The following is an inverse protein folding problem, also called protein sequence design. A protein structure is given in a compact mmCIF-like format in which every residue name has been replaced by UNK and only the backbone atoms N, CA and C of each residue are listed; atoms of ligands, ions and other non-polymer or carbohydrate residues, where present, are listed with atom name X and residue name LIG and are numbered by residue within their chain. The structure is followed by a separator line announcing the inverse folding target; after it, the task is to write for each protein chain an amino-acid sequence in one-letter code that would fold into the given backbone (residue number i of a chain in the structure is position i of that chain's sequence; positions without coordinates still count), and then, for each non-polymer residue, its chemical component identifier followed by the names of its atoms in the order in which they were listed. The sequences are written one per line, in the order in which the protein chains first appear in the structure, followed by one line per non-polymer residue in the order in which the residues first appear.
data_IF_355520142389
#
_entry.id   IF_355520142389
#
_cell.length_a   1.000
_cell.length_b   1.000
_cell.length_c   1.000
_cell.angle_alpha   90.00
_cell.angle_beta   90.00
_cell.angle_gamma   90.00
#
_symmetry.space_group_name_H-M   'P 1'
#
loop_
_entity.id
_entity.type
_entity.pdbx_description
1 polymer ?
#
# COMPACT_ATOMS: atom_id res chain seq x y z
N UNK A 1 -75.77 -2.77 4.58
CA UNK A 1 -74.76 -3.64 4.81
C UNK A 1 -73.61 -2.94 3.52
N UNK A 2 -72.14 -2.40 4.83
CA UNK A 2 -71.66 -1.66 4.22
C UNK A 2 -69.99 -2.26 4.36
N UNK A 3 -69.81 -2.84 3.26
CA UNK A 3 -68.12 -4.35 3.17
C UNK A 3 -67.20 -2.97 3.32
N UNK A 4 -66.24 -3.15 4.23
CA UNK A 4 -65.39 -2.34 4.68
C UNK A 4 -64.16 -3.14 3.60
N UNK A 5 -63.12 -2.33 3.33
CA UNK A 5 -61.75 -2.12 2.93
C UNK A 5 -61.23 -3.12 3.58
N UNK A 6 -59.71 -3.68 2.93
CA UNK A 6 -59.04 -3.67 3.46
C UNK A 6 -57.63 -3.95 2.32
N UNK A 7 -57.07 -2.91 2.04
CA UNK A 7 -55.89 -3.04 0.90
C UNK A 7 -54.56 -3.16 1.75
N UNK A 8 -53.72 -4.13 1.81
CA UNK A 8 -52.64 -4.11 2.70
C UNK A 8 -51.29 -3.60 1.72
N UNK A 9 -50.94 -2.27 1.88
CA UNK A 9 -49.68 -1.91 1.28
C UNK A 9 -48.44 -2.42 2.05
N UNK A 10 -48.14 -3.29 0.97
CA UNK A 10 -46.61 -3.92 1.82
C UNK A 10 -45.58 -2.59 1.09
N UNK A 11 -45.20 -2.44 2.41
CA UNK A 11 -44.11 -1.33 2.36
C UNK A 11 -42.67 -2.13 1.94
N UNK A 12 -42.22 -2.14 0.92
CA UNK A 12 -40.59 -3.17 0.87
C UNK A 12 -39.89 -1.42 1.70
N UNK A 13 -39.48 -1.73 2.52
CA UNK A 13 -38.20 -1.50 3.53
C UNK A 13 -36.67 -1.53 2.72
N UNK A 14 -37.01 -0.45 1.99
CA UNK A 14 -35.10 -0.12 1.10
C UNK A 14 -34.48 -0.19 2.32
N UNK A 15 -33.81 -0.88 3.29
CA UNK A 15 -32.77 -0.99 4.01
C UNK A 15 -31.21 -0.28 2.94
N UNK A 16 -30.97 0.78 3.39
CA UNK A 16 -29.36 1.28 2.87
C UNK A 16 -28.48 0.05 3.44
N UNK A 17 -27.91 -0.62 2.27
CA UNK A 17 -26.28 -1.69 2.22
C UNK A 17 -25.74 -0.67 3.33
N UNK A 18 -25.77 -0.26 3.97
CA UNK A 18 -24.11 0.76 4.51
C UNK A 18 -23.44 -0.45 3.94
N UNK A 19 -22.34 0.46 3.40
CA UNK A 19 -21.17 -0.57 3.06
C UNK A 19 -20.01 -0.61 4.07
N UNK A 20 -19.21 -1.85 4.33
CA UNK A 20 -18.20 -2.26 5.36
C UNK A 20 -16.96 -1.10 5.52
N UNK A 21 -17.05 -0.42 5.94
CA UNK A 21 -15.68 0.74 6.24
C UNK A 21 -14.55 -0.13 6.39
N UNK A 22 -13.57 -0.07 5.08
CA UNK A 22 -12.60 -0.52 4.97
C UNK A 22 -11.50 0.75 5.27
N UNK A 23 -11.12 0.42 6.85
CA UNK A 23 -9.82 1.18 7.61
C UNK A 23 -8.25 0.30 6.91
N UNK A 24 -7.44 1.16 6.75
CA UNK A 24 -6.53 0.49 5.87
C UNK A 24 -5.34 1.51 7.24
N UNK A 25 -4.48 0.57 8.18
CA UNK A 25 -3.35 1.46 8.34
C UNK A 25 -1.94 1.14 7.70
N UNK A 26 -1.08 2.33 7.30
CA UNK A 26 -0.56 2.06 6.36
C UNK A 26 1.24 2.76 6.90
N UNK A 27 2.15 2.02 7.26
CA UNK A 27 3.17 2.32 7.42
C UNK A 27 3.99 2.66 6.56
N UNK A 28 4.89 3.77 6.73
CA UNK A 28 6.05 4.41 5.71
C UNK A 28 7.51 4.97 6.94
N UNK A 29 8.88 4.42 6.30
CA UNK A 29 10.12 5.33 6.74
C UNK A 29 9.76 6.69 6.47
N UNK A 30 9.31 7.31 4.84
CA UNK A 30 8.93 8.15 4.57
C UNK A 30 8.71 9.58 5.40
N UNK A 31 9.20 10.70 5.95
CA UNK A 31 9.02 11.74 7.17
C UNK A 31 7.93 12.08 6.16
N UNK A 32 6.97 12.72 7.59
CA UNK A 32 6.11 13.47 7.65
C UNK A 32 6.36 15.06 6.87
N UNK A 33 5.41 15.07 5.44
CA UNK A 33 5.53 16.29 4.72
C UNK A 33 6.54 15.78 3.61
N UNK A 34 7.85 14.66 3.44
CA UNK A 34 7.88 14.56 2.04
C UNK A 34 7.14 14.26 0.75
N UNK A 35 7.83 14.40 -0.06
CA UNK A 35 7.02 14.27 -1.43
C UNK A 35 6.31 13.06 -1.48
N UNK A 36 6.83 11.70 -0.95
CA UNK A 36 6.58 10.60 -0.52
C UNK A 36 4.99 10.35 0.05
N UNK A 37 5.27 10.75 1.30
CA UNK A 37 3.98 11.43 2.30
C UNK A 37 3.14 11.78 1.60
N UNK A 38 3.10 13.04 1.27
CA UNK A 38 2.24 13.54 0.42
C UNK A 38 1.81 12.92 -1.12
N UNK A 39 2.44 12.35 -1.48
CA UNK A 39 1.61 11.23 -2.45
C UNK A 39 0.71 10.13 -2.25
N UNK A 40 1.06 9.62 -1.12
CA UNK A 40 0.71 8.86 0.10
C UNK A 40 -0.45 9.30 0.53
N UNK A 41 -0.34 10.88 0.98
CA UNK A 41 -1.96 11.05 1.41
C UNK A 41 -2.92 11.21 0.21
N UNK A 42 -2.61 11.50 -0.90
CA UNK A 42 -3.23 11.80 -2.70
C UNK A 42 -3.64 10.56 -3.03
N UNK A 43 -3.32 8.92 -2.71
CA UNK A 43 -3.46 8.24 -2.82
C UNK A 43 -4.41 7.87 -1.72
N UNK A 44 -4.49 8.37 -0.11
CA UNK A 44 -5.37 7.85 0.66
C UNK A 44 -6.69 8.73 0.52
N UNK A 45 -6.65 9.74 -0.20
CA UNK A 45 -7.84 10.89 -0.64
C UNK A 45 -8.44 10.13 -1.95
N UNK A 46 -7.60 10.17 -2.51
CA UNK A 46 -8.15 9.27 -4.04
C UNK A 46 -9.33 7.97 -4.02
N UNK A 47 -8.82 7.07 -2.86
CA UNK A 47 -9.22 5.87 -2.51
C UNK A 47 -10.39 6.23 -1.80
N UNK A 48 -10.45 7.28 -1.18
CA UNK A 48 -11.53 7.88 -0.13
C UNK A 48 -12.68 8.16 -1.38
N UNK A 49 -12.59 9.09 -1.82
CA UNK A 49 -13.39 9.60 -2.78
C UNK A 49 -13.77 8.53 -3.94
N UNK A 50 -12.74 7.68 -4.59
CA UNK A 50 -13.68 6.56 -5.36
C UNK A 50 -14.72 5.71 -4.58
N UNK A 51 -13.81 5.39 -3.11
CA UNK A 51 -15.38 4.67 -2.50
C UNK A 51 -16.25 4.99 -1.87
N UNK A 52 -16.48 6.41 -2.35
CA UNK A 52 -17.71 6.86 -1.37
C UNK A 52 -17.63 7.11 0.25
N UNK A 53 -16.66 7.60 0.40
CA UNK A 53 -16.32 7.02 1.38
C UNK A 53 -16.11 5.87 2.75
N UNK A 54 -15.75 4.89 2.22
CA UNK A 54 -16.13 3.40 2.51
C UNK A 54 -14.31 2.75 2.74
N UNK A 55 -13.04 3.45 2.12
CA UNK A 55 -11.94 3.47 2.14
C UNK A 55 -11.44 4.35 2.47
N UNK A 56 -11.01 4.58 3.74
CA UNK A 56 -9.72 5.51 4.68
C UNK A 56 -8.78 4.87 4.77
N UNK A 57 -7.74 5.48 4.19
CA UNK A 57 -5.90 5.65 4.56
C UNK A 57 -6.00 6.09 5.87
N UNK A 58 -5.25 5.19 6.75
CA UNK A 58 -4.47 6.29 7.92
C UNK A 58 -2.92 5.77 7.85
N UNK A 59 -2.04 6.82 7.65
CA UNK A 59 -0.52 6.74 7.73
C UNK A 59 -0.13 7.30 8.87
N UNK A 60 1.27 6.17 9.06
CA UNK A 60 2.07 6.30 9.95
C UNK A 60 3.68 6.52 9.48
N UNK A 61 4.17 7.87 9.31
CA UNK A 61 5.46 8.43 8.29
C UNK A 61 6.27 8.30 9.66
N UNK A 62 7.48 8.57 9.12
CA UNK A 62 8.79 8.49 9.55
C UNK A 62 9.16 7.25 10.50
N UNK A 63 8.89 6.35 10.03
CA UNK A 63 9.31 5.17 10.77
C UNK A 63 8.69 4.85 12.19
N UNK A 64 7.57 5.74 12.92
CA UNK A 64 7.07 5.93 13.66
C UNK A 64 6.43 4.66 14.49
N UNK A 65 6.10 3.40 13.57
CA UNK A 65 5.66 2.16 13.72
C UNK A 65 6.93 1.15 13.54
N UNK A 66 8.42 1.64 13.85
CA UNK A 66 9.42 1.00 13.19
C UNK A 66 9.85 0.95 12.11
N UNK A 67 11.02 0.05 12.37
CA UNK A 67 11.74 -0.42 11.00
C UNK A 67 10.78 -0.88 10.25
N UNK A 68 11.62 -1.32 9.11
CA UNK A 68 11.00 -2.15 7.82
C UNK A 68 10.61 -4.17 8.53
N UNK A 69 11.53 -4.53 9.10
CA UNK A 69 11.60 -5.57 9.75
C UNK A 69 10.12 -5.34 10.62
N UNK A 70 10.08 -4.92 11.49
CA UNK A 70 9.08 -4.55 12.11
C UNK A 70 7.53 -4.31 11.92
N UNK A 71 7.53 -3.28 10.90
CA UNK A 71 6.44 -3.51 10.10
C UNK A 71 5.99 -4.73 9.44
N UNK A 72 6.64 -5.49 9.33
CA UNK A 72 6.30 -6.54 7.99
C UNK A 72 5.86 -7.52 8.71
N UNK A 73 6.76 -7.56 10.37
CA UNK A 73 6.13 -8.35 11.96
C UNK A 73 4.45 -8.09 11.85
N UNK A 74 4.37 -6.50 12.01
CA UNK A 74 3.20 -6.32 12.78
C UNK A 74 2.06 -6.11 11.58
N UNK A 75 2.64 -6.59 10.44
CA UNK A 75 1.47 -6.57 8.75
C UNK A 75 1.22 -7.86 9.26
N UNK A 76 2.31 -9.15 9.37
CA UNK A 76 1.29 -10.45 9.81
C UNK A 76 0.74 -11.03 10.73
N UNK A 77 0.93 -9.87 11.15
CA UNK A 77 -0.50 -10.21 12.70
C UNK A 77 -1.77 -9.30 12.45
N UNK A 78 -1.72 -8.70 11.47
CA UNK A 78 -2.83 -7.69 11.36
C UNK A 78 -2.92 -6.24 11.79
N UNK A 79 -1.79 -5.91 12.91
CA UNK A 79 -1.92 -4.70 13.34
C UNK A 79 -1.74 -3.58 12.41
N UNK A 80 -0.80 -3.67 11.21
CA UNK A 80 -1.07 -2.78 10.02
C UNK A 80 -1.33 -3.71 8.71
N UNK A 81 -1.90 -2.77 7.69
CA UNK A 81 -2.77 -3.55 6.28
C UNK A 81 -1.47 -3.48 5.39
N UNK A 82 -0.87 -2.56 5.40
CA UNK A 82 -0.17 -2.24 4.24
C UNK A 82 1.43 -1.44 4.75
N UNK A 83 2.20 -1.34 3.85
CA UNK A 83 3.34 -0.76 3.81
C UNK A 83 4.05 0.20 2.84
N UNK A 84 4.90 1.13 2.60
CA UNK A 84 5.76 1.64 1.85
C UNK A 84 7.02 1.13 2.05
N UNK A 85 7.81 0.31 1.24
CA UNK A 85 8.80 -0.28 2.07
C UNK A 85 10.12 -0.17 1.03
N UNK A 86 11.18 -0.04 1.06
CA UNK A 86 12.69 -0.25 0.20
C UNK A 86 12.61 -1.47 -0.37
N UNK A 87 13.27 -1.70 -1.43
CA UNK A 87 13.89 -3.00 -1.77
C UNK A 87 14.37 -3.91 -0.70
N UNK A 88 15.10 -3.23 0.11
CA UNK A 88 15.82 -4.13 1.20
C UNK A 88 14.62 -4.62 2.59
N UNK A 89 13.36 -3.92 2.25
CA UNK A 89 12.08 -4.15 3.27
C UNK A 89 11.60 -5.56 2.18
N UNK A 90 11.79 -5.27 0.97
CA UNK A 90 11.10 -6.65 0.63
C UNK A 90 11.72 -7.57 0.37
N UNK A 91 13.13 -7.46 0.77
CA UNK A 91 13.74 -8.76 0.35
C UNK A 91 13.95 -9.30 1.78
N UNK A 92 13.61 -9.15 3.02
CA UNK A 92 12.53 -9.48 4.41
C UNK A 92 11.67 -10.44 4.08
N UNK A 93 10.79 -10.27 3.23
CA UNK A 93 9.42 -11.05 2.36
C UNK A 93 10.18 -12.20 1.26
N UNK A 94 10.75 -11.81 0.46
CA UNK A 94 11.28 -12.18 -1.19
C UNK A 94 12.19 -11.89 -1.48
N UNK A 95 13.60 -12.72 -0.78
CA UNK A 95 15.01 -12.13 -1.25
C UNK A 95 15.22 -11.56 -2.39
N UNK A 96 14.79 -11.88 -3.54
CA UNK A 96 15.28 -11.83 -4.90
C UNK A 96 14.92 -9.99 -5.35
N UNK A 97 13.71 -9.40 -4.28
CA UNK A 97 14.08 -8.21 -4.53
C UNK A 97 15.57 -6.85 -4.20
N UNK A 98 16.37 -7.96 -3.25
CA UNK A 98 17.90 -7.29 -2.84
C UNK A 98 18.62 -7.36 -4.98
N UNK A 99 18.47 -8.05 -5.51
CA UNK A 99 18.99 -8.06 -6.62
C UNK A 99 18.83 -6.88 -7.60
N UNK A 100 17.63 -6.23 -7.62
CA UNK A 100 16.88 -4.92 -8.18
C UNK A 100 17.55 -3.91 -7.67
N UNK A 101 18.55 -3.47 -6.58
CA UNK A 101 19.16 -2.06 -5.86
C UNK A 101 20.39 -3.00 -5.05
N UNK A 102 20.81 -3.90 -5.11
CA UNK A 102 22.07 -4.11 -3.84
C UNK A 102 23.38 -4.24 -4.46
N UNK A 103 23.07 -4.45 -5.79
CA UNK A 103 24.23 -5.04 -6.73
C UNK A 103 25.25 -3.72 -7.06
N UNK A 104 26.08 -3.32 -6.60
CA UNK A 104 26.80 -2.09 -6.98
C UNK A 104 26.93 -2.12 -8.17
N UNK A 105 27.04 -0.71 -8.74
CA UNK A 105 27.31 -0.11 -10.30
C UNK A 105 26.60 -1.25 -11.52
N UNK A 106 25.61 -1.88 -11.05
CA UNK A 106 25.05 -2.86 -12.20
C UNK A 106 24.38 -2.08 -12.73
N UNK A 107 23.44 -0.44 -12.44
CA UNK A 107 22.83 0.06 -13.46
C UNK A 107 23.51 1.34 -13.86
N UNK A 108 23.47 1.94 -15.38
CA UNK A 108 24.38 3.22 -15.76
C UNK A 108 23.42 4.28 -16.06
N UNK A 109 21.98 4.30 -16.25
CA UNK A 109 21.10 4.98 -15.93
C UNK A 109 19.62 4.70 -15.48
N UNK A 110 19.13 5.47 -15.65
CA UNK A 110 17.49 5.33 -14.54
C UNK A 110 16.87 4.94 -15.38
N UNK A 111 17.01 5.06 -17.36
CA UNK A 111 16.50 3.85 -17.88
C UNK A 111 17.18 2.36 -18.15
N UNK A 112 18.03 2.64 -17.94
CA UNK A 112 18.73 0.70 -17.78
C UNK A 112 17.92 0.60 -16.64
N UNK A 113 18.09 0.75 -15.57
CA UNK A 113 17.09 0.56 -14.14
C UNK A 113 15.70 0.34 -13.90
N UNK A 114 15.09 1.50 -15.04
CA UNK A 114 13.85 1.25 -14.96
C UNK A 114 13.47 -0.31 -16.17
N UNK A 115 14.10 -0.50 -17.03
CA UNK A 115 14.22 -1.30 -18.16
C UNK A 115 14.17 -2.82 -17.42
N UNK A 116 15.14 -3.02 -16.88
CA UNK A 116 15.58 -4.29 -16.17
C UNK A 116 14.70 -4.04 -14.75
N UNK A 117 14.02 -3.03 -14.01
CA UNK A 117 12.78 -3.23 -12.95
C UNK A 117 11.51 -4.27 -13.65
N UNK A 118 11.35 -3.51 -14.68
CA UNK A 118 9.89 -3.89 -15.70
C UNK A 118 10.28 -5.42 -15.75
N UNK A 119 11.51 -5.90 -16.37
CA UNK A 119 11.75 -7.15 -16.91
C UNK A 119 11.36 -8.06 -15.57
N UNK A 120 11.85 -7.54 -14.37
CA UNK A 120 11.69 -8.51 -13.25
C UNK A 120 10.69 -7.98 -12.37
N UNK A 121 10.19 -7.36 -12.31
CA UNK A 121 8.92 -6.89 -12.15
C UNK A 121 7.46 -8.31 -11.68
N UNK A 122 6.96 -9.01 -13.07
CA UNK A 122 5.97 -10.06 -12.78
C UNK A 122 6.59 -10.81 -12.10
N UNK A 123 7.62 -11.72 -12.24
CA UNK A 123 8.33 -12.69 -11.01
C UNK A 123 7.44 -11.96 -9.85
N UNK A 124 8.74 -11.32 -9.54
CA UNK A 124 8.92 -10.71 -7.95
C UNK A 124 7.55 -10.25 -7.25
N UNK A 125 6.37 -9.69 -8.48
CA UNK A 125 5.18 -9.57 -7.79
C UNK A 125 4.47 -11.18 -7.73
N UNK A 126 4.69 -11.88 -8.42
CA UNK A 126 3.94 -13.47 -8.22
C UNK A 126 4.54 -14.03 -6.97
N UNK A 127 5.49 -13.52 -6.40
CA UNK A 127 6.71 -14.52 -5.69
C UNK A 127 5.47 -13.83 -4.27
N UNK A 128 5.72 -12.15 -4.10
CA UNK A 128 4.60 -11.43 -2.87
C UNK A 128 3.49 -12.01 -2.69
N UNK A 129 2.90 -11.95 -4.17
CA UNK A 129 1.19 -12.02 -3.99
C UNK A 129 1.26 -14.09 -3.20
N UNK A 130 1.82 -15.30 -3.56
CA UNK A 130 2.32 -16.36 -3.22
C UNK A 130 2.62 -16.26 -1.55
N UNK A 131 3.03 -15.14 -1.22
CA UNK A 131 2.88 -14.81 0.37
C UNK A 131 2.31 -14.24 1.52
N UNK A 132 0.68 -13.72 0.34
CA UNK A 132 0.01 -12.61 0.92
C UNK A 132 -0.07 -11.61 1.03
N UNK A 133 0.73 -10.97 -0.10
CA UNK A 133 1.12 -10.17 -0.10
C UNK A 133 0.92 -8.88 -1.29
N UNK A 134 -0.89 -7.90 -1.55
CA UNK A 134 -0.82 -7.35 -3.20
C UNK A 134 0.11 -6.81 -3.07
N UNK A 135 0.83 -6.16 -4.40
CA UNK A 135 1.56 -4.96 -4.80
C UNK A 135 1.01 -4.12 -5.66
N UNK A 136 1.21 -2.71 -4.72
CA UNK A 136 -0.11 -1.33 -5.66
C UNK A 136 1.30 -0.52 -6.20
N UNK A 137 2.22 -0.24 -6.38
CA UNK A 137 3.07 0.82 -7.16
C UNK A 137 4.24 0.26 -6.83
N UNK A 138 5.29 0.89 -7.63
CA UNK A 138 6.70 1.67 -7.41
C UNK A 138 6.57 2.93 -7.04
N UNK A 139 7.46 3.12 -6.52
CA UNK A 139 8.11 4.63 -5.90
C UNK A 139 9.82 4.36 -6.25
N UNK A 140 10.21 5.46 -6.47
CA UNK A 140 11.67 5.99 -6.66
C UNK A 140 12.12 6.88 -5.42
N UNK A 141 13.26 6.25 -4.92
CA UNK A 141 13.95 6.67 -4.00
C UNK A 141 15.41 7.45 -4.76
N UNK A 142 15.59 7.69 -5.40
CA UNK A 142 16.83 7.94 -6.45
C UNK A 142 18.30 6.65 -6.30
N UNK A 143 18.98 7.50 -6.60
CA UNK A 143 20.83 6.69 -6.47
C UNK A 143 21.28 6.65 -5.13
N UNK A 144 22.15 5.28 -4.76
CA UNK A 144 23.22 5.61 -3.64
C UNK A 144 23.80 6.35 -3.72
N UNK A 145 24.33 7.20 -2.82
CA UNK A 145 25.40 8.04 -2.96
C UNK A 145 26.06 7.69 -1.56
N UNK A 146 27.39 7.63 -1.48
CA UNK A 146 28.45 7.50 -0.19
C UNK A 146 29.24 8.74 0.36
N UNK A 147 28.62 9.37 1.78
CA UNK A 147 29.27 10.74 2.22
C UNK A 147 30.55 10.07 3.42
N UNK A 148 31.50 10.59 3.45
CA UNK A 148 32.47 10.44 4.81
C UNK A 148 32.94 12.04 4.77
N UNK A 149 32.99 12.07 6.22
CA UNK A 149 33.98 13.43 6.77
C UNK A 149 34.97 13.16 7.47
N UNK A 150 36.28 13.87 7.00
CA UNK A 150 37.75 13.88 7.00
C UNK A 150 38.20 14.19 8.83
#
# INVERSE_FOLDING_TARGET
MIRQTCILIFCLAVFPAEGKKVNIKLATLAGHGSPWDLRLREMGQNWRDESNGEVKLTIYPGGVAGDESAVIRKMRIGQLNAASLSTSGLAYIVPEFAAVTHIPLLYNSDEEKDYVREKLSPELIQKLEKKGYAFIHWGEVGWVRYFAQS
#
